data_IF_010629920467
#
_entry.id   IF_010629920467
#
_cell.length_a   1.000
_cell.length_b   1.000
_cell.length_c   1.000
_cell.angle_alpha   90.00
_cell.angle_beta   90.00
_cell.angle_gamma   90.00
#
_symmetry.space_group_name_H-M   'P 1'
#
loop_
_entity.id
_entity.type
_entity.pdbx_description
1 polymer ?
#
# COMPACT_ATOMS: atom_id res chain seq x y z
N UNK A 1 -33.01 33.60 -6.88
CA UNK A 1 -33.32 32.41 -5.65
C UNK A 1 -33.12 31.25 -6.27
N UNK A 2 -32.48 30.07 -6.45
CA UNK A 2 -33.03 28.57 -6.60
C UNK A 2 -34.07 28.43 -6.02
N UNK A 3 -35.09 28.21 -6.15
CA UNK A 3 -35.81 27.62 -4.93
C UNK A 3 -35.54 26.09 -4.11
N UNK A 4 -36.04 26.26 -3.36
CA UNK A 4 -35.06 24.81 -2.29
C UNK A 4 -35.39 23.69 -2.07
N UNK A 5 -37.16 23.55 -2.59
CA UNK A 5 -37.42 22.25 -3.27
C UNK A 5 -37.25 21.69 -4.63
N UNK A 6 -36.42 23.00 -5.51
CA UNK A 6 -36.00 22.46 -6.84
C UNK A 6 -34.35 22.09 -6.92
N UNK A 7 -33.96 22.04 -5.74
CA UNK A 7 -32.64 21.98 -5.52
C UNK A 7 -32.25 20.99 -4.48
N UNK A 8 -33.13 20.31 -3.84
CA UNK A 8 -33.55 19.03 -3.12
C UNK A 8 -33.74 18.44 -3.75
N UNK A 9 -34.29 18.50 -4.96
CA UNK A 9 -35.13 17.49 -5.98
C UNK A 9 -33.87 16.95 -7.02
N UNK A 10 -33.00 18.46 -7.35
CA UNK A 10 -31.90 17.87 -8.38
C UNK A 10 -30.89 16.93 -7.07
N UNK A 11 -30.70 17.39 -6.04
CA UNK A 11 -29.41 16.71 -5.08
C UNK A 11 -30.13 14.88 -5.38
N UNK A 12 -31.54 14.54 -4.69
CA UNK A 12 -32.33 13.71 -4.79
C UNK A 12 -31.88 12.73 -5.88
N UNK A 13 -31.96 13.45 -7.34
CA UNK A 13 -31.74 13.21 -8.80
C UNK A 13 -30.00 12.47 -8.92
N UNK A 14 -29.40 13.19 -8.54
CA UNK A 14 -27.85 12.81 -8.48
C UNK A 14 -27.54 11.95 -7.37
N UNK A 15 -27.87 11.82 -6.25
CA UNK A 15 -27.61 10.53 -5.54
C UNK A 15 -28.10 9.48 -5.57
N UNK A 16 -29.34 9.50 -6.45
CA UNK A 16 -29.94 8.42 -7.00
C UNK A 16 -29.14 7.32 -8.26
N UNK A 17 -28.72 9.20 -9.23
CA UNK A 17 -27.80 8.25 -10.37
C UNK A 17 -26.16 7.74 -9.90
N UNK A 18 -26.11 7.61 -8.55
CA UNK A 18 -25.13 7.42 -7.94
C UNK A 18 -25.29 6.15 -6.97
N UNK A 19 -26.23 5.37 -7.30
CA UNK A 19 -26.30 4.18 -6.13
C UNK A 19 -25.68 2.82 -6.62
N UNK A 20 -24.66 2.54 -5.66
CA UNK A 20 -24.33 1.46 -5.60
C UNK A 20 -24.56 0.04 -5.29
N UNK A 21 -24.78 -1.17 -5.74
CA UNK A 21 -24.83 -2.22 -5.38
C UNK A 21 -24.51 -2.54 -4.21
N UNK A 22 -25.41 -3.73 -3.30
CA UNK A 22 -24.90 -4.21 -1.91
C UNK A 22 -23.74 -5.03 -2.30
N UNK A 23 -23.52 -5.71 -3.23
CA UNK A 23 -22.14 -6.62 -3.37
C UNK A 23 -21.06 -6.20 -3.75
N UNK A 24 -21.32 -4.73 -3.94
CA UNK A 24 -20.13 -4.08 -4.61
C UNK A 24 -19.44 -3.13 -2.71
N UNK A 25 -20.62 -2.98 -2.15
CA UNK A 25 -20.55 -1.73 -0.76
C UNK A 25 -19.63 -3.42 0.08
N UNK A 26 -20.26 -4.75 -0.09
CA UNK A 26 -19.45 -5.63 0.18
C UNK A 26 -18.29 -6.00 -0.27
N UNK A 27 -17.96 -5.65 -1.39
CA UNK A 27 -16.56 -5.96 -1.91
C UNK A 27 -15.67 -5.09 -1.26
N UNK A 28 -16.01 -4.01 -1.56
CA UNK A 28 -15.77 -2.87 -0.71
C UNK A 28 -15.00 -2.53 0.78
N UNK A 29 -15.82 -3.09 1.34
CA UNK A 29 -15.76 -3.78 3.41
C UNK A 29 -14.68 -4.88 3.09
N UNK A 30 -14.56 -5.70 2.22
CA UNK A 30 -13.36 -6.68 1.93
C UNK A 30 -12.02 -6.05 1.93
N UNK A 31 -12.21 -4.88 0.51
CA UNK A 31 -10.52 -4.45 0.29
C UNK A 31 -10.31 -3.64 1.42
N UNK A 32 -10.98 -2.72 2.34
CA UNK A 32 -10.79 -1.72 3.21
C UNK A 32 -10.16 -2.89 4.90
N UNK A 33 -10.61 -3.98 4.96
CA UNK A 33 -10.46 -4.84 5.90
C UNK A 33 -9.04 -5.43 5.89
N UNK A 34 -8.31 -5.66 4.46
CA UNK A 34 -7.14 -6.14 3.67
C UNK A 34 -6.40 -5.15 3.75
N UNK A 35 -6.77 -3.71 3.63
CA UNK A 35 -6.06 -2.54 3.60
C UNK A 35 -6.16 -2.04 5.78
N UNK A 36 -6.40 -3.22 6.51
CA UNK A 36 -6.18 -3.11 8.10
C UNK A 36 -6.86 -2.06 8.55
N UNK A 37 -8.22 -1.33 7.79
CA UNK A 37 -9.25 -1.10 8.39
C UNK A 37 -10.49 -1.41 9.02
N UNK A 38 -10.90 -0.55 10.34
CA UNK A 38 -11.32 -1.72 10.83
C UNK A 38 -12.73 -0.95 11.27
N UNK A 39 -14.04 -1.49 11.60
CA UNK A 39 -15.44 -0.69 11.69
C UNK A 39 -16.53 -1.56 11.49
N UNK A 40 -17.35 -1.29 12.20
CA UNK A 40 -19.05 -1.88 11.67
C UNK A 40 -19.58 -1.05 10.56
N UNK A 41 -20.05 -1.55 9.66
CA UNK A 41 -20.76 -0.87 8.16
C UNK A 41 -19.76 0.01 7.19
N UNK A 42 -18.43 -0.42 7.60
CA UNK A 42 -17.42 0.22 6.98
C UNK A 42 -17.80 0.92 5.71
N UNK A 43 -18.19 -0.03 4.56
CA UNK A 43 -18.69 0.21 3.19
C UNK A 43 -19.42 1.40 3.17
N UNK A 44 -21.12 1.62 4.09
CA UNK A 44 -21.38 2.07 3.84
C UNK A 44 -21.44 3.31 4.30
N UNK A 45 -20.62 3.90 5.04
CA UNK A 45 -19.74 5.07 5.76
C UNK A 45 -18.87 5.80 4.58
N UNK A 46 -17.90 4.64 4.17
CA UNK A 46 -16.99 5.03 2.99
C UNK A 46 -18.20 5.72 1.99
N UNK A 47 -19.13 4.96 1.52
CA UNK A 47 -20.05 5.24 0.22
C UNK A 47 -20.50 6.64 0.54
N UNK A 48 -20.76 7.18 2.05
CA UNK A 48 -21.32 8.71 2.46
C UNK A 48 -19.99 9.34 2.18
N UNK A 49 -19.05 8.81 2.54
CA UNK A 49 -17.46 9.97 2.21
C UNK A 49 -17.95 10.30 0.60
N UNK A 50 -17.55 8.91 -0.11
CA UNK A 50 -17.25 9.00 -1.69
C UNK A 50 -18.53 9.93 -2.58
N UNK A 51 -19.64 10.09 -1.63
CA UNK A 51 -20.88 10.46 -2.40
C UNK A 51 -20.16 12.22 -1.95
N UNK A 52 -19.84 12.90 -1.28
CA UNK A 52 -19.78 13.91 -0.44
C UNK A 52 -18.69 14.04 -1.46
N UNK A 53 -17.63 13.71 -2.01
CA UNK A 53 -16.75 14.21 -2.11
C UNK A 53 -16.75 14.17 -4.05
N UNK A 54 -17.83 13.28 -4.56
CA UNK A 54 -18.08 13.66 -6.45
C UNK A 54 -19.05 14.43 -6.16
N UNK A 55 -19.84 15.19 -4.97
CA UNK A 55 -20.95 15.85 -5.63
C UNK A 55 -19.94 17.37 -5.67
N UNK A 56 -19.01 17.17 -5.26
CA UNK A 56 -17.87 18.45 -4.80
C UNK A 56 -16.65 18.79 -5.86
N UNK A 57 -16.89 17.38 -6.68
CA UNK A 57 -15.69 17.27 -7.40
C UNK A 57 -16.40 17.97 -9.43
N UNK A 58 -15.47 17.73 -9.94
CA UNK A 58 -15.71 18.33 -11.28
C UNK A 58 -16.69 17.79 -12.01
N UNK A 59 -17.66 18.69 -12.99
CA UNK A 59 -18.58 17.86 -13.82
C UNK A 59 -18.31 17.01 -14.37
N UNK A 60 -16.84 16.69 -14.55
CA UNK A 60 -16.34 15.05 -15.47
C UNK A 60 -16.46 14.24 -14.51
N UNK A 61 -15.89 14.19 -13.52
CA UNK A 61 -16.08 13.39 -12.74
C UNK A 61 -17.28 12.67 -11.55
N UNK A 62 -18.23 13.20 -12.25
CA UNK A 62 -19.64 13.48 -11.67
C UNK A 62 -20.53 12.36 -12.57
N UNK A 63 -20.33 12.96 -13.96
CA UNK A 63 -20.73 12.13 -14.95
C UNK A 63 -19.86 10.74 -15.21
N UNK A 64 -18.75 10.42 -15.20
CA UNK A 64 -17.91 9.15 -15.13
C UNK A 64 -18.48 8.52 -14.14
N UNK A 65 -18.82 8.52 -12.65
CA UNK A 65 -18.92 7.92 -11.04
C UNK A 65 -21.11 7.68 -11.53
N UNK A 66 -21.62 8.72 -12.59
CA UNK A 66 -23.01 8.37 -12.92
C UNK A 66 -23.49 7.72 -13.95
N UNK A 67 -22.13 6.99 -14.80
CA UNK A 67 -22.34 6.17 -16.04
C UNK A 67 -22.27 4.78 -15.68
N UNK A 68 -20.78 4.35 -14.77
CA UNK A 68 -20.42 3.49 -13.74
C UNK A 68 -20.30 3.40 -12.32
N UNK A 69 -21.35 3.76 -11.63
CA UNK A 69 -20.76 3.82 -9.77
C UNK A 69 -20.21 2.93 -9.54
N UNK A 70 -20.80 1.35 -9.80
CA UNK A 70 -20.31 0.50 -8.78
C UNK A 70 -18.05 0.01 -9.38
N UNK A 71 -17.94 0.78 -10.65
CA UNK A 71 -16.45 0.42 -10.57
C UNK A 71 -15.78 1.66 -10.09
N UNK A 72 -16.92 3.28 -10.39
CA UNK A 72 -15.82 4.12 -10.18
C UNK A 72 -16.04 4.41 -8.56
N UNK A 73 -16.65 3.36 -7.33
CA UNK A 73 -16.63 3.65 -6.37
C UNK A 73 -15.55 2.55 -5.47
N UNK A 74 -15.09 1.43 -6.55
CA UNK A 74 -14.22 0.44 -6.03
C UNK A 74 -12.95 0.87 -6.30
N UNK A 75 -12.86 1.80 -7.32
CA UNK A 75 -11.53 2.31 -8.03
C UNK A 75 -11.19 3.33 -6.54
N UNK A 76 -12.11 3.82 -6.15
CA UNK A 76 -12.20 4.84 -5.34
C UNK A 76 -11.73 4.86 -3.67
N UNK A 77 -12.22 3.28 -3.97
CA UNK A 77 -11.46 2.47 -2.70
C UNK A 77 -10.24 2.33 -2.59
N UNK A 78 -10.46 1.56 -3.85
CA UNK A 78 -8.40 0.83 -3.95
C UNK A 78 -8.00 1.91 -3.23
N UNK A 79 -8.08 3.42 -3.61
CA UNK A 79 -6.79 4.42 -3.43
C UNK A 79 -7.00 5.17 -1.63
N UNK A 80 -8.53 5.08 -1.34
CA UNK A 80 -8.92 5.73 -0.38
C UNK A 80 -8.91 4.88 1.03
N UNK A 81 -8.84 3.50 0.76
CA UNK A 81 -8.39 2.37 1.89
C UNK A 81 -7.02 2.55 2.55
N UNK A 82 -6.12 2.81 1.42
CA UNK A 82 -4.48 2.97 1.81
C UNK A 82 -4.48 4.14 2.45
N UNK A 83 -4.94 5.13 2.88
CA UNK A 83 -5.42 6.14 3.73
C UNK A 83 -6.00 6.15 4.41
N UNK A 84 -5.60 5.79 6.04
CA UNK A 84 -6.66 4.99 6.79
C UNK A 84 -6.62 6.49 7.92
N UNK A 85 -5.80 7.49 7.73
CA UNK A 85 -6.38 8.50 8.51
C UNK A 85 -6.78 10.00 7.49
N UNK A 86 -6.96 9.98 6.31
CA UNK A 86 -7.80 10.22 5.22
C UNK A 86 -8.88 11.56 5.85
N UNK A 87 -8.88 13.30 6.11
CA UNK A 87 -9.57 13.97 6.24
C UNK A 87 -10.31 14.02 5.08
N UNK A 88 -11.62 14.11 5.38
CA UNK A 88 -13.01 14.29 4.15
C UNK A 88 -12.92 16.38 3.61
N UNK A 89 -12.88 15.90 2.45
CA UNK A 89 -12.90 17.50 2.08
C UNK A 89 -13.87 18.32 2.34
N UNK A 90 -14.90 18.35 3.32
CA UNK A 90 -15.62 19.15 4.04
C UNK A 90 -15.06 19.21 5.12
N UNK A 91 -14.35 18.32 5.69
CA UNK A 91 -13.77 19.39 7.44
C UNK A 91 -12.47 19.66 7.09
N UNK A 92 -12.14 19.16 5.66
CA UNK A 92 -11.00 20.47 5.33
C UNK A 92 -11.65 22.09 5.19
N UNK A 93 -12.44 21.88 3.86
CA UNK A 93 -13.24 23.31 4.14
C UNK A 93 -13.91 24.12 5.06
N UNK A 94 -14.66 22.92 6.18
CA UNK A 94 -14.75 24.01 7.50
C UNK A 94 -14.02 24.48 8.40
N UNK A 95 -12.31 24.10 8.03
CA UNK A 95 -11.14 24.51 8.56
C UNK A 95 -10.66 26.03 7.74
N UNK A 96 -10.67 25.41 6.92
CA UNK A 96 -10.28 26.43 5.66
C UNK A 96 -11.27 27.86 6.06
N UNK A 97 -12.73 27.45 6.23
CA UNK A 97 -14.07 29.23 6.37
C UNK A 97 -13.76 29.61 8.08
N UNK A 98 -13.17 28.72 8.78
CA UNK A 98 -12.30 29.04 10.20
C UNK A 98 -11.14 29.45 10.25
N UNK A 99 -10.22 29.05 9.77
CA UNK A 99 -8.81 29.57 10.29
C UNK A 99 -8.11 30.37 8.80
N UNK A 100 -8.67 30.21 7.85
CA UNK A 100 -7.96 30.62 6.76
C UNK A 100 -7.27 28.89 5.61
N UNK A 101 -6.87 29.74 4.48
CA UNK A 101 -6.80 28.50 3.49
C UNK A 101 -4.98 28.23 3.84
N UNK A 102 -4.05 29.29 4.57
CA UNK A 102 -2.74 28.78 4.00
C UNK A 102 -2.41 28.12 5.47
N UNK A 103 -3.26 28.50 6.95
CA UNK A 103 -3.11 27.73 7.85
C UNK A 103 -3.97 25.94 7.59
N UNK A 104 -5.18 26.12 6.83
CA UNK A 104 -5.83 25.06 6.29
C UNK A 104 -4.55 23.94 5.67
N UNK A 105 -4.00 24.61 4.58
CA UNK A 105 -3.23 23.51 3.82
C UNK A 105 -2.16 23.42 4.68
N UNK A 106 -1.34 24.46 5.57
CA UNK A 106 -0.30 23.92 6.80
C UNK A 106 -0.66 22.57 7.38
N UNK A 107 -1.90 22.70 8.26
CA UNK A 107 -2.33 21.94 9.06
C UNK A 107 -2.79 20.62 8.86
N UNK A 108 -3.57 20.30 7.21
CA UNK A 108 -3.61 19.45 6.28
C UNK A 108 -2.56 18.28 5.99
N UNK A 109 -2.00 19.36 5.28
CA UNK A 109 -0.40 19.13 3.96
C UNK A 109 0.82 18.71 4.70
N UNK A 110 0.74 18.99 6.17
CA UNK A 110 2.14 18.87 7.01
C UNK A 110 2.14 18.50 8.34
N UNK A 111 1.22 19.12 9.45
CA UNK A 111 1.09 18.55 10.55
C UNK A 111 0.18 17.37 11.05
N UNK A 112 -1.20 17.57 10.15
CA UNK A 112 -2.01 16.06 10.49
C UNK A 112 -1.23 14.82 10.12
N UNK A 113 -0.47 14.80 9.24
CA UNK A 113 0.59 13.83 8.43
C UNK A 113 1.66 13.10 9.48
N UNK A 114 2.24 14.22 10.08
CA UNK A 114 3.67 14.57 11.28
C UNK A 114 3.03 13.39 12.74
N UNK A 115 1.77 14.31 12.57
CA UNK A 115 1.35 13.88 14.58
C UNK A 115 0.75 12.43 14.12
N UNK A 116 -0.23 11.96 13.30
CA UNK A 116 -0.19 10.65 13.18
C UNK A 116 1.34 9.79 12.93
N UNK A 117 2.46 9.79 12.05
CA UNK A 117 3.27 8.88 11.74
C UNK A 117 4.52 9.67 13.59
N UNK A 118 4.18 10.16 13.97
CA UNK A 118 4.78 11.04 15.48
C UNK A 118 4.01 9.88 16.39
N UNK A 119 2.56 9.84 16.25
CA UNK A 119 1.90 8.96 17.02
C UNK A 119 2.36 6.94 16.66
N UNK A 120 2.15 6.90 15.79
CA UNK A 120 2.62 6.03 14.98
C UNK A 120 4.06 5.20 15.57
N UNK A 121 5.07 6.33 15.34
CA UNK A 121 6.50 6.25 16.27
C UNK A 121 6.54 5.93 18.07
N UNK A 122 5.08 6.87 18.76
CA UNK A 122 5.08 6.32 19.81
C UNK A 122 4.74 5.11 20.52
N UNK A 123 3.90 5.05 19.59
CA UNK A 123 3.42 2.93 20.01
C UNK A 123 4.67 1.95 20.25
N UNK A 124 6.02 2.40 20.15
CA UNK A 124 7.15 1.29 20.51
C UNK A 124 7.39 2.55 21.20
N UNK A 125 7.07 3.16 21.96
CA UNK A 125 7.94 3.95 23.29
C UNK A 125 8.27 3.34 24.54
N UNK A 126 9.08 3.00 25.31
CA UNK A 126 9.54 2.97 26.73
C UNK A 126 8.21 3.13 27.85
N UNK A 127 7.83 4.10 27.29
CA UNK A 127 6.78 4.54 28.23
C UNK A 127 5.09 3.76 27.94
N UNK A 128 4.74 3.15 28.95
CA UNK A 128 3.62 2.34 28.44
C UNK A 128 2.25 3.24 28.40
N UNK A 129 2.46 4.16 29.02
CA UNK A 129 1.02 5.53 29.18
C UNK A 129 1.32 5.95 27.99
N UNK A 130 2.05 6.24 27.17
CA UNK A 130 2.43 6.86 26.02
C UNK A 130 2.21 6.19 24.73
N UNK A 131 2.61 4.80 24.98
CA UNK A 131 2.27 4.08 23.85
C UNK A 131 0.36 3.83 23.88
N UNK A 132 -0.08 3.61 24.74
CA UNK A 132 -1.49 3.58 24.95
C UNK A 132 -1.58 4.60 24.93
N UNK A 133 -1.96 5.92 24.97
CA UNK A 133 -2.21 7.18 24.65
C UNK A 133 -2.23 7.10 22.63
N UNK A 134 -1.33 7.08 22.22
CA UNK A 134 -0.71 7.06 20.89
C UNK A 134 -1.90 5.99 20.23
N UNK A 135 -1.80 4.48 20.93
CA UNK A 135 -2.91 3.83 20.00
C UNK A 135 -4.14 4.22 20.41
N UNK A 136 -4.79 4.75 20.95
CA UNK A 136 -6.06 4.88 21.46
C UNK A 136 -6.56 6.63 20.11
N UNK A 137 -5.14 7.20 21.04
CA UNK A 137 -5.68 8.42 19.26
C UNK A 137 -5.96 8.15 18.13
N UNK A 138 -4.49 7.38 17.70
CA UNK A 138 -4.64 6.58 16.54
C UNK A 138 -6.51 5.94 16.22
N UNK A 139 -6.35 5.35 16.92
CA UNK A 139 -7.81 4.29 16.56
C UNK A 139 -9.29 5.14 16.76
N UNK A 140 -9.09 6.24 17.49
CA UNK A 140 -9.79 7.55 17.05
C UNK A 140 -10.09 8.56 15.94
N UNK A 141 -8.31 8.50 15.48
CA UNK A 141 -8.26 9.25 14.29
C UNK A 141 -8.54 8.65 12.65
N UNK A 142 -8.74 6.60 12.89
CA UNK A 142 -9.08 5.91 11.81
C UNK A 142 -10.36 5.99 12.09
N UNK A 143 -11.15 5.76 13.11
CA UNK A 143 -12.72 5.81 13.38
C UNK A 143 -13.67 7.36 12.91
N UNK A 144 -12.90 8.00 13.23
CA UNK A 144 -13.33 9.82 12.99
C UNK A 144 -12.38 10.81 12.60
N UNK A 145 -11.55 10.59 11.64
CA UNK A 145 -10.39 11.34 11.51
C UNK A 145 -10.78 12.92 10.94
N UNK A 146 -12.19 13.14 11.02
CA UNK A 146 -12.76 14.90 10.98
C UNK A 146 -12.67 15.51 11.95
N UNK A 147 -13.58 14.41 13.10
CA UNK A 147 -13.26 15.26 14.72
C UNK A 147 -12.00 15.21 15.33
N UNK A 148 -11.17 14.37 15.25
CA UNK A 148 -9.80 14.63 15.51
C UNK A 148 -9.28 15.59 14.80
N UNK A 149 -8.92 15.70 13.37
CA UNK A 149 -8.40 16.89 12.66
C UNK A 149 -8.82 17.89 13.21
N UNK A 150 -10.35 18.37 13.34
CA UNK A 150 -10.61 19.79 13.95
C UNK A 150 -9.76 19.88 15.57
N UNK A 151 -10.00 18.91 16.20
CA UNK A 151 -9.40 19.04 17.95
C UNK A 151 -7.60 19.55 17.21
N UNK A 152 -7.28 18.87 16.86
CA UNK A 152 -5.62 18.91 16.29
C UNK A 152 -5.48 20.24 15.39
N UNK A 153 -6.32 21.06 14.99
CA UNK A 153 -6.10 22.18 14.12
C UNK A 153 -6.40 23.22 15.46
N UNK A 154 -7.41 23.20 16.39
CA UNK A 154 -7.63 24.05 17.59
C UNK A 154 -6.77 23.83 18.49
N UNK A 155 -5.93 22.70 18.53
CA UNK A 155 -4.94 22.73 19.45
C UNK A 155 -3.70 23.38 19.14
N UNK A 156 -3.33 23.76 17.70
CA UNK A 156 -2.44 23.57 16.96
C UNK A 156 -2.33 25.45 17.07
N UNK A 157 -3.44 25.85 16.78
CA UNK A 157 -3.92 27.50 16.93
C UNK A 157 -3.60 27.74 18.13
N UNK A 158 -4.21 27.55 19.16
CA UNK A 158 -3.72 27.97 20.41
C UNK A 158 -2.67 27.92 20.91
N UNK A 159 -1.90 26.62 20.68
CA UNK A 159 -0.11 26.50 21.07
C UNK A 159 0.49 28.05 19.94
N UNK A 160 -0.07 27.82 19.05
CA UNK A 160 0.63 28.84 18.02
C UNK A 160 0.47 30.92 18.74
N UNK A 161 -1.03 30.84 19.10
CA UNK A 161 -1.52 32.76 19.56
C UNK A 161 -0.45 32.25 21.00
N UNK A 162 -0.16 31.40 21.76
CA UNK A 162 0.57 31.21 22.93
C UNK A 162 2.16 31.29 22.65
N UNK A 163 2.70 30.97 22.04
CA UNK A 163 4.19 30.93 22.52
C UNK A 163 4.34 31.88 20.75
N UNK A 164 3.77 32.26 20.04
CA UNK A 164 4.14 33.00 18.93
C UNK A 164 5.14 32.43 17.74
N UNK A 165 5.00 31.31 17.46
CA UNK A 165 6.16 30.70 17.04
C UNK A 165 5.60 29.12 16.73
N UNK A 166 5.75 28.63 15.90
CA UNK A 166 5.75 27.21 15.79
C UNK A 166 7.27 26.38 15.66
N UNK A 167 7.83 25.96 16.63
CA UNK A 167 8.82 25.73 17.44
C UNK A 167 9.44 24.08 17.14
N UNK A 168 7.92 23.45 16.46
CA UNK A 168 7.87 21.98 16.86
C UNK A 168 9.49 21.20 16.01
N UNK A 169 9.96 20.65 16.34
CA UNK A 169 11.66 20.02 16.57
C UNK A 169 11.42 18.99 14.73
N UNK A 170 10.14 18.81 14.88
CA UNK A 170 9.93 17.51 13.64
C UNK A 170 9.26 18.48 12.04
N UNK A 171 9.02 20.12 12.68
CA UNK A 171 8.52 20.73 11.34
C UNK A 171 8.92 20.25 10.46
N UNK A 172 10.48 19.97 9.98
CA UNK A 172 11.05 20.15 8.45
C UNK A 172 11.44 18.70 8.75
N UNK A 173 11.29 17.15 9.16
CA UNK A 173 10.70 16.08 8.93
C UNK A 173 9.79 15.60 8.22
N UNK A 174 10.78 14.73 6.94
CA UNK A 174 9.35 14.06 6.45
C UNK A 174 8.63 13.16 7.01
N UNK A 175 7.60 12.99 6.81
CA UNK A 175 6.39 11.98 7.74
C UNK A 175 7.43 10.38 7.29
N UNK A 176 7.97 10.25 6.46
CA UNK A 176 8.48 8.74 6.53
C UNK A 176 9.96 8.67 7.58
N UNK A 177 10.71 9.82 7.90
CA UNK A 177 11.73 9.91 8.90
C UNK A 177 10.93 9.97 10.21
N UNK A 178 10.15 10.52 10.44
CA UNK A 178 9.65 10.99 11.89
C UNK A 178 9.08 9.30 12.67
N UNK A 179 8.88 8.44 12.05
CA UNK A 179 8.50 7.39 11.92
C UNK A 179 9.59 6.14 12.64
N UNK A 180 10.79 6.80 12.49
CA UNK A 180 12.06 6.00 12.45
C UNK A 180 12.81 6.66 13.18
N UNK A 181 12.40 7.55 14.19
CA UNK A 181 13.00 8.51 14.79
C UNK A 181 13.94 7.53 16.04
N UNK A 182 15.05 7.93 16.75
CA UNK A 182 15.50 6.80 17.15
C UNK A 182 15.10 7.14 18.73
N UNK A 183 15.36 8.48 18.70
CA UNK A 183 14.52 9.43 20.21
C UNK A 183 13.15 9.84 20.02
N UNK A 184 12.37 9.68 20.72
CA UNK A 184 10.87 10.91 20.50
C UNK A 184 11.16 12.05 21.24
N UNK A 185 11.35 12.91 20.59
CA UNK A 185 11.36 14.20 20.77
C UNK A 185 10.36 14.70 22.25
N UNK A 186 10.95 15.52 23.45
CA UNK A 186 10.74 15.79 24.31
C UNK A 186 9.39 16.41 24.37
N UNK A 187 9.21 17.32 23.48
CA UNK A 187 8.23 18.68 23.17
C UNK A 187 6.75 17.42 23.04
N UNK A 188 6.03 18.27 23.59
CA UNK A 188 4.75 17.37 23.99
C UNK A 188 3.88 17.81 23.05
N UNK A 189 3.58 16.49 21.71
CA UNK A 189 2.84 16.68 20.46
C UNK A 189 1.77 16.66 20.81
N UNK A 190 0.81 17.47 19.80
CA UNK A 190 -0.43 17.84 19.89
C UNK A 190 -1.57 16.33 19.70
N UNK A 191 -1.42 15.07 19.54
CA UNK A 191 -1.64 14.04 19.26
C UNK A 191 -1.63 13.35 21.42
N UNK A 192 -0.45 13.60 21.86
CA UNK A 192 -0.28 13.60 22.77
C UNK A 192 -1.57 14.49 24.39
N UNK A 193 -1.61 15.88 24.00
CA UNK A 193 -2.36 16.38 24.25
C UNK A 193 -3.58 16.20 23.86
N UNK A 194 -3.88 16.05 23.31
CA UNK A 194 -5.59 15.72 22.59
C UNK A 194 -6.01 14.46 23.51
N UNK A 195 -5.28 13.27 23.46
CA UNK A 195 -5.19 12.18 23.94
C UNK A 195 -5.17 12.07 25.22
N UNK A 196 -4.33 12.95 25.97
CA UNK A 196 -4.40 12.75 27.59
C UNK A 196 -5.58 13.67 27.89
N UNK A 197 -6.06 14.70 27.26
CA UNK A 197 -7.26 15.91 27.76
C UNK A 197 -8.59 14.56 27.34
N UNK A 198 -8.61 13.57 26.20
CA UNK A 198 -9.55 12.54 26.23
C UNK A 198 -9.86 11.36 26.82
N UNK A 199 -8.61 10.91 27.34
CA UNK A 199 -8.67 9.57 28.00
C UNK A 199 -7.96 10.02 29.50
N UNK A 200 -7.91 10.45 29.89
CA UNK A 200 -7.29 10.92 31.56
C UNK A 200 -8.59 9.96 32.30
N UNK A 201 -9.41 10.41 32.48
CA UNK A 201 -10.35 9.42 33.35
C UNK A 201 -10.77 8.67 33.52
N UNK A 202 -10.09 7.66 32.22
CA UNK A 202 -10.48 6.63 32.15
C UNK A 202 -8.71 5.34 31.61
N UNK A 203 -7.63 6.64 31.67
CA UNK A 203 -6.53 5.76 31.81
C UNK A 203 -5.91 6.05 33.66
N UNK A 204 -6.23 7.15 34.20
CA UNK A 204 -6.32 7.30 36.03
C UNK A 204 -6.30 6.59 36.84
N UNK A 205 -7.04 5.74 36.82
CA UNK A 205 -7.74 4.77 37.43
C UNK A 205 -6.96 2.97 36.85
N UNK A 206 -6.36 2.84 35.65
CA UNK A 206 -5.92 2.03 35.35
C UNK A 206 -4.79 1.53 35.91
N UNK A 207 -4.44 -0.12 36.49
CA UNK A 207 -2.80 -0.69 37.09
C UNK A 207 -1.99 -0.49 36.22
N UNK A 208 -0.84 -0.12 36.43
CA UNK A 208 0.58 -0.48 35.45
C UNK A 208 0.65 -1.36 34.55
N UNK A 209 0.19 -2.77 35.52
CA UNK A 209 0.27 -3.83 34.35
C UNK A 209 -0.88 -3.86 33.52
N UNK A 210 -1.98 -3.38 33.37
CA UNK A 210 -3.09 -3.19 32.62
C UNK A 210 -2.11 -2.05 30.83
N UNK A 211 -2.22 -1.18 31.57
CA UNK A 211 -1.32 0.00 30.87
C UNK A 211 -0.04 -1.08 30.01
N UNK A 212 0.53 -1.53 30.59
CA UNK A 212 2.06 -2.59 29.53
C UNK A 212 1.00 -3.43 29.12
N UNK A 213 0.08 -4.27 28.91
CA UNK A 213 -0.75 -4.83 28.13
C UNK A 213 -1.11 -4.60 27.00
N UNK A 214 -1.69 -3.05 26.93
CA UNK A 214 -1.93 -1.86 26.12
C UNK A 214 -0.76 -1.66 25.30
N UNK A 215 0.16 -1.77 25.97
CA UNK A 215 1.06 -0.54 25.33
C UNK A 215 1.92 -1.79 24.03
N UNK A 216 2.27 -3.29 24.75
CA UNK A 216 2.72 -4.21 23.86
C UNK A 216 1.61 -4.53 23.12
N UNK A 217 0.49 -4.31 22.68
CA UNK A 217 -0.91 -4.56 22.04
C UNK A 217 -0.31 -3.91 21.07
N UNK A 218 0.11 -2.20 21.16
CA UNK A 218 -0.14 -1.14 20.49
C UNK A 218 1.50 -1.06 19.84
N UNK A 219 2.15 -1.55 20.02
CA UNK A 219 3.99 -2.33 20.03
C UNK A 219 3.46 -3.01 19.12
N UNK A 220 3.20 -4.34 18.79
CA UNK A 220 2.37 -5.39 18.06
C UNK A 220 1.77 -5.51 16.70
N UNK A 221 0.94 -4.46 17.01
CA UNK A 221 0.01 -3.73 16.17
C UNK A 221 1.08 -2.68 15.25
N UNK A 222 1.78 -1.85 15.66
CA UNK A 222 2.88 -1.20 14.77
C UNK A 222 3.62 -1.48 13.89
N UNK A 223 4.60 -2.89 14.63
CA UNK A 223 5.64 -3.64 13.76
C UNK A 223 4.67 -4.52 12.89
N UNK A 224 3.39 -4.83 12.74
CA UNK A 224 2.95 -5.53 12.04
C UNK A 224 2.47 -4.11 10.81
N UNK A 225 1.87 -3.17 10.93
CA UNK A 225 1.75 -2.21 10.41
C UNK A 225 3.15 -1.56 9.52
N UNK A 226 4.15 -1.60 10.10
CA UNK A 226 5.67 -1.61 9.59
C UNK A 226 5.76 -2.45 8.46
N UNK A 227 5.40 -3.87 8.94
CA UNK A 227 5.74 -5.55 7.84
C UNK A 227 4.98 -4.84 7.01
N UNK A 228 4.16 -4.91 6.52
CA UNK A 228 2.67 -4.63 5.98
C UNK A 228 3.53 -3.46 4.85
N UNK A 229 3.92 -2.33 5.04
CA UNK A 229 4.56 -1.14 4.51
C UNK A 229 5.84 -1.82 3.88
N UNK A 230 6.36 -2.31 4.33
CA UNK A 230 7.69 -3.02 4.08
C UNK A 230 7.82 -3.48 2.98
N UNK A 231 6.62 -4.94 3.04
CA UNK A 231 5.87 -6.01 1.91
C UNK A 231 5.86 -5.26 0.84
N UNK A 232 4.78 -4.35 1.03
CA UNK A 232 4.39 -3.21 -0.38
C UNK A 232 5.52 -2.70 -1.26
N UNK A 233 6.21 -1.88 -0.26
CA UNK A 233 7.62 -1.35 -0.91
C UNK A 233 8.84 -2.82 -2.37
N UNK A 234 8.76 -3.76 -1.18
CA UNK A 234 9.16 -4.63 -1.91
C UNK A 234 8.47 -5.14 -3.33
N UNK A 235 7.34 -4.84 -3.08
CA UNK A 235 6.35 -5.81 -4.28
C UNK A 235 6.76 -4.84 -5.25
N UNK A 236 6.70 -3.37 -5.04
CA UNK A 236 7.57 -2.39 -6.14
C UNK A 236 8.34 -2.47 -6.27
N UNK A 237 9.56 -2.85 -5.62
CA UNK A 237 10.84 -2.94 -6.49
C UNK A 237 11.01 -4.32 -6.79
N UNK A 238 10.25 -5.36 -6.52
CA UNK A 238 10.04 -6.83 -7.17
C UNK A 238 9.29 -6.49 -8.32
N UNK A 239 8.10 -5.52 -8.83
CA UNK A 239 7.82 -5.35 -10.34
C UNK A 239 8.54 -4.86 -11.03
N UNK A 240 9.62 -3.82 -10.76
CA UNK A 240 10.50 -2.96 -11.41
C UNK A 240 11.55 -4.02 -11.72
N UNK A 241 11.75 -4.83 -10.80
CA UNK A 241 13.02 -5.96 -10.90
C UNK A 241 12.77 -7.46 -10.98
N UNK A 242 12.18 -8.17 -11.40
CA UNK A 242 11.76 -9.32 -10.95
C UNK A 242 12.60 -10.34 -10.43
N UNK A 243 12.43 -11.38 -9.63
CA UNK A 243 13.19 -11.76 -8.90
C UNK A 243 13.50 -13.22 -9.51
N UNK A 244 12.35 -13.12 -10.70
CA UNK A 244 12.74 -14.76 -11.70
C UNK A 244 13.97 -14.59 -12.44
N UNK A 245 14.45 -13.15 -12.67
CA UNK A 245 15.30 -12.85 -13.64
C UNK A 245 16.59 -13.00 -13.06
N UNK A 246 16.86 -13.25 -11.52
CA UNK A 246 17.91 -13.00 -10.80
C UNK A 246 18.42 -14.99 -11.14
N UNK A 247 19.70 -14.51 -11.10
CA UNK A 247 20.97 -16.15 -11.33
C UNK A 247 20.34 -17.22 -10.30
N UNK A 248 20.46 -16.25 -9.28
CA UNK A 248 20.53 -17.40 -7.89
C UNK A 248 19.19 -17.61 -7.88
N UNK A 249 17.97 -17.26 -8.24
CA UNK A 249 16.75 -17.54 -8.10
C UNK A 249 16.25 -18.65 -9.04
N UNK A 250 16.92 -18.42 -10.32
CA UNK A 250 17.29 -19.22 -11.77
C UNK A 250 17.71 -20.89 -11.37
N UNK A 251 18.91 -20.71 -10.64
CA UNK A 251 19.75 -21.87 -10.33
C UNK A 251 18.68 -22.50 -8.99
N UNK A 252 18.53 -21.86 -7.92
CA UNK A 252 16.96 -22.59 -7.15
C UNK A 252 16.35 -23.43 -7.74
N UNK A 253 15.42 -22.27 -8.66
CA UNK A 253 14.67 -23.07 -9.33
C UNK A 253 14.80 -24.32 -10.21
N UNK A 254 15.98 -24.10 -11.25
CA UNK A 254 16.25 -25.65 -11.92
C UNK A 254 16.60 -26.79 -10.70
N UNK A 255 17.25 -26.19 -9.48
CA UNK A 255 17.61 -27.47 -8.56
C UNK A 255 15.63 -28.41 -8.07
N UNK A 256 15.12 -27.12 -7.98
CA UNK A 256 13.29 -27.60 -8.16
C UNK A 256 12.57 -28.16 -9.23
N UNK A 257 13.28 -28.09 -10.01
CA UNK A 257 12.81 -28.77 -11.73
C UNK A 257 11.57 -27.42 -12.35
N UNK A 258 11.62 -26.01 -11.63
CA UNK A 258 10.48 -25.46 -12.30
C UNK A 258 10.80 -25.02 -13.96
N UNK A 259 9.99 -24.46 -14.90
CA UNK A 259 10.48 -24.23 -15.56
C UNK A 259 10.11 -22.71 -15.60
N UNK A 260 10.84 -21.63 -16.79
CA UNK A 260 10.96 -20.70 -16.55
C UNK A 260 9.50 -19.87 -16.63
N UNK A 261 8.01 -20.41 -17.03
CA UNK A 261 6.98 -20.41 -17.28
C UNK A 261 6.32 -20.60 -15.47
N UNK A 262 6.58 -21.85 -15.43
CA UNK A 262 6.03 -21.82 -14.10
C UNK A 262 6.91 -21.27 -12.28
N UNK A 263 8.24 -20.83 -12.57
CA UNK A 263 8.55 -19.70 -11.83
C UNK A 263 8.04 -18.08 -11.94
N UNK A 264 7.46 -18.02 -12.97
CA UNK A 264 6.81 -16.35 -13.57
C UNK A 264 5.60 -16.30 -12.49
N UNK A 265 4.96 -17.65 -12.79
CA UNK A 265 3.47 -17.88 -12.02
C UNK A 265 3.93 -18.01 -10.29
N UNK A 266 4.53 -18.58 -10.21
CA UNK A 266 5.44 -18.57 -8.81
C UNK A 266 5.46 -17.33 -8.47
N UNK A 267 5.97 -16.53 -9.16
CA UNK A 267 6.46 -14.94 -8.54
C UNK A 267 4.92 -14.37 -8.11
N UNK A 268 4.19 -14.02 -9.12
CA UNK A 268 3.08 -13.12 -9.41
C UNK A 268 2.14 -13.92 -8.10
N UNK A 269 2.29 -15.16 -7.50
CA UNK A 269 1.42 -15.18 -6.35
C UNK A 269 2.10 -15.13 -5.33
N UNK A 270 3.44 -14.86 -5.42
CA UNK A 270 4.33 -14.97 -4.38
C UNK A 270 3.69 -13.38 -3.64
N UNK A 271 4.41 -12.72 -5.20
CA UNK A 271 3.93 -11.05 -5.20
C UNK A 271 2.62 -10.81 -4.49
N UNK A 272 1.67 -11.86 -4.74
CA UNK A 272 -0.08 -11.22 -4.38
C UNK A 272 0.38 -11.50 -2.80
N UNK A 273 0.33 -12.74 -2.23
CA UNK A 273 0.35 -12.61 -1.21
C UNK A 273 1.57 -11.81 0.27
N UNK A 274 2.58 -11.20 -0.47
CA UNK A 274 3.42 -10.69 0.13
C UNK A 274 2.58 -8.82 -0.07
N UNK A 275 2.29 -8.46 -1.23
CA UNK A 275 0.80 -7.04 -1.12
C UNK A 275 0.06 -7.42 0.13
N UNK A 276 -0.78 -8.87 0.23
CA UNK A 276 -1.79 -8.75 1.71
C UNK A 276 -1.01 -8.78 2.84
N UNK A 277 0.37 -9.22 2.71
CA UNK A 277 0.98 -9.45 4.22
C UNK A 277 0.93 -10.46 4.60
N UNK A 278 0.63 -11.71 3.65
CA UNK A 278 0.29 -12.93 4.10
C UNK A 278 1.83 -13.57 4.03
N UNK A 279 2.74 -12.91 3.70
CA UNK A 279 4.44 -13.25 3.73
C UNK A 279 5.03 -12.47 4.71
N UNK A 280 6.07 -12.72 5.47
CA UNK A 280 6.71 -11.61 6.07
C UNK A 280 7.88 -11.34 5.71
N UNK A 281 8.17 -10.03 5.92
CA UNK A 281 9.47 -9.79 4.96
C UNK A 281 10.12 -8.90 6.13
N UNK A 282 11.43 -9.78 6.79
CA UNK A 282 11.94 -8.55 7.27
C UNK A 282 12.39 -7.61 7.34
N UNK A 283 12.26 -6.27 8.39
CA UNK A 283 12.19 -4.92 8.31
C UNK A 283 13.57 -4.63 7.97
N UNK A 284 14.44 -4.52 6.80
CA UNK A 284 15.70 -3.93 6.88
C UNK A 284 16.51 -4.94 6.19
N UNK A 285 15.86 -5.94 5.43
CA UNK A 285 16.45 -6.77 4.40
C UNK A 285 16.62 -6.70 3.51
N UNK A 286 16.11 -5.44 2.50
CA UNK A 286 16.14 -4.96 1.65
C UNK A 286 15.78 -5.55 0.26
N UNK A 287 15.85 -7.47 0.04
CA UNK A 287 14.76 -7.32 -0.85
C UNK A 287 14.45 -8.60 -0.30
N UNK A 288 13.49 -9.07 -1.13
CA UNK A 288 12.08 -10.09 -0.80
C UNK A 288 12.78 -11.58 -1.39
N UNK A 289 14.13 -11.74 -1.97
CA UNK A 289 14.43 -12.98 -2.66
C UNK A 289 14.79 -14.09 -1.53
N UNK A 290 15.35 -13.56 -0.11
CA UNK A 290 15.28 -15.07 0.81
C UNK A 290 14.20 -15.90 0.51
N UNK A 291 12.68 -15.18 1.27
CA UNK A 291 11.54 -15.48 1.48
C UNK A 291 10.63 -16.26 -0.17
N UNK A 292 11.37 -15.52 -1.04
CA UNK A 292 10.87 -15.80 -2.16
C UNK A 292 11.61 -17.58 -2.65
N UNK A 293 12.25 -17.93 -2.54
CA UNK A 293 13.18 -19.00 -2.20
C UNK A 293 12.33 -20.00 -1.18
N UNK A 294 12.47 -19.59 -0.57
CA UNK A 294 11.84 -20.12 0.32
C UNK A 294 10.33 -20.70 0.33
N UNK A 295 9.35 -19.89 -0.36
CA UNK A 295 8.55 -19.70 -1.02
C UNK A 295 8.06 -20.89 -1.89
N UNK A 296 9.20 -20.92 -3.03
CA UNK A 296 9.10 -22.04 -4.17
C UNK A 296 9.81 -23.34 -3.79
N UNK A 297 10.90 -23.47 -2.60
CA UNK A 297 11.30 -24.52 -2.20
C UNK A 297 10.61 -26.09 -1.34
N UNK A 298 9.31 -24.74 -0.69
CA UNK A 298 8.59 -25.55 0.02
C UNK A 298 7.32 -26.73 -1.30
N UNK A 299 7.51 -27.82 -1.01
CA UNK A 299 6.71 -28.85 -1.68
C UNK A 299 4.99 -28.10 -2.22
N UNK A 300 4.44 -28.37 -1.05
CA UNK A 300 3.25 -27.92 -0.50
C UNK A 300 2.58 -26.53 -1.33
N UNK A 301 3.30 -25.34 -0.83
CA UNK A 301 2.79 -24.42 -1.62
C UNK A 301 3.06 -24.53 -3.14
N UNK A 302 4.46 -24.89 -4.03
CA UNK A 302 4.41 -25.29 -5.41
C UNK A 302 3.22 -26.37 -5.71
N UNK A 303 2.69 -27.15 -5.46
CA UNK A 303 1.88 -28.04 -5.68
C UNK A 303 0.46 -27.51 -5.75
N UNK A 304 0.12 -26.43 -4.69
CA UNK A 304 -1.25 -25.76 -4.85
C UNK A 304 -1.51 -24.59 -5.55
N UNK A 305 0.28 -24.33 -5.63
CA UNK A 305 0.44 -22.63 -7.13
C UNK A 305 -0.16 -23.81 -8.61
N UNK A 306 1.14 -24.77 -8.58
CA UNK A 306 0.99 -24.75 -10.21
C UNK A 306 -0.51 -25.54 -10.35
N UNK A 307 -1.27 -26.30 -9.49
CA UNK A 307 -2.32 -27.18 -9.30
C UNK A 307 -3.93 -26.27 -10.07
N UNK A 308 -3.62 -24.81 -9.88
CA UNK A 308 -4.74 -23.81 -10.05
C UNK A 308 -4.26 -23.20 -11.54
N UNK A 309 -3.60 -23.17 -12.45
CA UNK A 309 -3.45 -22.57 -13.73
C UNK A 309 -3.54 -22.72 -14.88
N UNK A 310 -4.68 -21.38 -15.26
CA UNK A 310 -5.00 -21.86 -16.82
C UNK A 310 -4.06 -20.86 -17.65
N UNK A 311 -3.40 -21.51 -18.55
CA UNK A 311 -2.85 -20.75 -19.66
C UNK A 311 -3.60 -19.95 -20.58
N UNK A 312 -3.69 -18.76 -21.15
CA UNK A 312 -4.30 -17.71 -22.50
C UNK A 312 -3.31 -18.36 -23.56
N UNK A 313 -4.02 -18.84 -24.51
CA UNK A 313 -3.14 -19.36 -25.49
C UNK A 313 -3.03 -18.24 -26.40
N UNK A 314 -4.11 -17.09 -26.68
CA UNK A 314 -4.20 -16.08 -27.40
C UNK A 314 -2.49 -15.15 -27.58
N UNK A 315 -2.05 -15.11 -26.06
CA UNK A 315 -1.22 -13.83 -25.29
C UNK A 315 0.02 -14.68 -25.81
N UNK A 316 0.02 -16.12 -26.22
CA UNK A 316 1.64 -16.63 -26.22
C UNK A 316 1.31 -16.45 -27.91
N UNK A 317 0.88 -16.88 -29.05
CA UNK A 317 1.30 -16.60 -30.00
C UNK A 317 1.73 -14.70 -30.72
N UNK A 318 1.23 -13.99 -29.84
CA UNK A 318 1.78 -12.71 -30.38
C UNK A 318 3.13 -12.61 -29.52
N UNK A 319 3.81 -13.35 -28.97
CA UNK A 319 4.88 -12.82 -27.88
C UNK A 319 5.97 -14.29 -28.79
N UNK A 320 5.82 -15.04 -28.86
CA UNK A 320 6.52 -15.89 -30.58
C UNK A 320 7.13 -14.83 -31.17
N UNK A 321 6.24 -13.85 -31.69
CA UNK A 321 6.56 -13.39 -32.92
C UNK A 321 7.40 -12.01 -32.17
N UNK A 322 6.86 -11.58 -31.19
CA UNK A 322 8.23 -10.50 -30.22
C UNK A 322 9.53 -10.94 -30.02
N UNK A 323 9.16 -12.02 -29.61
CA UNK A 323 11.12 -12.74 -29.47
C UNK A 323 11.51 -13.48 -30.98
N UNK A 324 11.24 -13.85 -31.73
CA UNK A 324 11.82 -13.99 -33.43
C UNK A 324 12.18 -12.40 -33.64
N UNK A 325 11.51 -11.23 -33.37
CA UNK A 325 12.25 -9.96 -33.72
C UNK A 325 13.02 -9.20 -32.32
N UNK A 326 13.51 -9.89 -31.62
CA UNK A 326 14.33 -9.50 -30.64
C UNK A 326 15.72 -8.85 -31.69
N UNK A 327 16.21 -7.63 -30.99
CA UNK A 327 17.49 -7.51 -32.10
C UNK A 327 18.51 -7.43 -30.52
N UNK A 328 19.90 -7.59 -31.54
CA UNK A 328 21.02 -7.86 -30.64
C UNK A 328 21.31 -6.43 -29.86
N UNK A 329 20.02 -5.26 -29.57
CA UNK A 329 20.33 -4.33 -28.43
C UNK A 329 19.44 -4.85 -27.16
N UNK A 330 18.45 -5.67 -27.34
CA UNK A 330 18.30 -5.86 -25.85
C UNK A 330 19.00 -6.92 -25.35
N UNK A 331 19.93 -7.39 -25.55
CA UNK A 331 21.14 -8.18 -24.86
C UNK A 331 21.62 -6.90 -23.67
N UNK A 332 21.23 -5.76 -24.05
CA UNK A 332 21.54 -4.76 -23.21
C UNK A 332 20.98 -4.27 -22.59
N UNK A 333 19.96 -4.68 -22.26
CA UNK A 333 18.95 -4.75 -21.52
C UNK A 333 18.70 -5.82 -20.34
N UNK A 334 19.21 -6.68 -20.49
CA UNK A 334 19.43 -7.67 -19.34
C UNK A 334 19.85 -7.46 -18.00
N UNK A 335 19.99 -8.30 -17.16
CA UNK A 335 20.07 -7.97 -15.84
C UNK A 335 22.37 -7.97 -15.75
N UNK A 336 22.58 -7.18 -15.01
CA UNK A 336 23.86 -6.93 -14.97
C UNK A 336 24.54 -8.21 -14.66
N UNK A 337 24.03 -9.25 -13.71
CA UNK A 337 24.54 -10.20 -13.87
C UNK A 337 24.77 -11.71 -14.52
N UNK A 338 24.22 -10.94 -15.60
CA UNK A 338 24.19 -11.89 -17.17
C UNK A 338 25.24 -12.02 -18.03
N UNK A 339 25.87 -10.43 -17.27
CA UNK A 339 27.18 -9.83 -18.31
C UNK A 339 28.35 -10.91 -18.34
N UNK A 340 28.14 -11.89 -17.19
CA UNK A 340 29.35 -12.98 -16.64
C UNK A 340 29.45 -14.11 -18.22
N UNK A 341 28.45 -13.89 -19.07
CA UNK A 341 28.20 -14.52 -20.44
C UNK A 341 28.06 -13.61 -21.51
N UNK A 342 28.65 -13.09 -21.53
CA UNK A 342 28.91 -11.27 -22.78
C UNK A 342 29.45 -11.81 -24.30
N UNK A 343 30.48 -13.05 -23.95
CA UNK A 343 31.26 -13.47 -24.87
C UNK A 343 30.34 -14.73 -26.18
N UNK A 344 29.35 -14.91 -25.10
CA UNK A 344 28.03 -15.96 -25.82
C UNK A 344 27.07 -15.51 -26.29
N UNK A 345 26.89 -14.09 -26.07
CA UNK A 345 25.49 -13.59 -25.83
C UNK A 345 24.71 -13.87 -27.40
N UNK A 346 25.39 -13.86 -28.38
CA UNK A 346 24.74 -13.50 -29.93
C UNK A 346 24.54 -14.75 -30.08
N UNK A 347 25.36 -15.57 -30.34
CA UNK A 347 25.05 -17.44 -30.36
C UNK A 347 24.02 -17.96 -29.78
N UNK A 348 24.20 -17.78 -28.49
CA UNK A 348 23.06 -18.39 -27.69
C UNK A 348 21.45 -17.96 -27.85
N UNK A 349 22.00 -16.60 -28.16
CA UNK A 349 20.36 -15.29 -28.53
C UNK A 349 19.77 -16.17 -30.03
N UNK A 350 20.69 -16.32 -30.73
CA UNK A 350 20.00 -17.06 -32.31
C UNK A 350 19.32 -18.48 -31.94
N UNK A 351 20.72 -19.57 -31.19
CA UNK A 351 19.78 -20.92 -30.86
C UNK A 351 18.52 -20.68 -29.66
N UNK A 352 18.63 -19.71 -28.70
CA UNK A 352 17.53 -19.54 -27.93
C UNK A 352 15.91 -19.01 -28.79
N UNK A 353 16.19 -18.02 -29.65
CA UNK A 353 15.17 -17.67 -30.29
C UNK A 353 14.85 -18.53 -31.66
N UNK A 354 15.72 -19.69 -32.10
CA UNK A 354 15.63 -20.70 -33.06
C UNK A 354 14.44 -21.53 -32.52
N UNK A 355 14.87 -21.96 -31.40
CA UNK A 355 14.36 -22.84 -30.00
C UNK A 355 12.82 -22.71 -29.95
N UNK A 356 12.54 -21.48 -29.54
CA UNK A 356 11.22 -20.89 -29.35
C UNK A 356 10.32 -20.69 -30.85
N UNK A 357 10.83 -20.66 -31.58
CA UNK A 357 10.23 -20.12 -32.95
C UNK A 357 9.46 -21.50 -33.44
N UNK A 358 11.08 -22.46 -33.04
CA UNK A 358 10.52 -23.55 -33.97
C UNK A 358 9.58 -24.31 -33.24
N UNK A 359 9.23 -24.09 -31.87
CA UNK A 359 8.59 -24.74 -31.18
C UNK A 359 9.16 -26.09 -30.17
N UNK A 360 10.14 -26.17 -30.34
CA UNK A 360 11.64 -26.65 -29.58
C UNK A 360 11.33 -26.55 -27.77
N UNK A 361 10.80 -25.56 -27.67
CA UNK A 361 10.62 -24.73 -26.19
C UNK A 361 9.60 -23.72 -25.99
N UNK A 362 8.88 -24.51 -24.70
CA UNK A 362 7.83 -23.65 -24.61
C UNK A 362 7.81 -21.96 -24.99
N UNK A 363 6.92 -21.13 -25.31
CA UNK A 363 7.18 -19.36 -25.20
C UNK A 363 6.87 -19.09 -24.05
N UNK A 364 7.73 -18.43 -23.75
CA UNK A 364 7.60 -18.20 -22.46
C UNK A 364 7.22 -16.60 -22.04
N UNK A 365 6.59 -16.84 -21.09
CA UNK A 365 5.97 -15.53 -20.17
C UNK A 365 6.52 -14.28 -20.20
N UNK A 366 8.06 -14.54 -19.54
CA UNK A 366 8.96 -13.25 -19.58
C UNK A 366 10.47 -14.09 -20.26
N UNK A 367 10.77 -13.38 -21.51
CA UNK A 367 11.64 -13.75 -22.44
C UNK A 367 12.82 -13.26 -21.23
N UNK A 368 13.66 -12.79 -20.41
CA UNK A 368 14.89 -12.37 -19.76
C UNK A 368 14.82 -13.24 -18.75
N UNK A 369 13.68 -13.87 -18.19
CA UNK A 369 14.36 -15.36 -17.32
C UNK A 369 14.05 -16.22 -17.92
N UNK A 370 13.41 -16.67 -19.18
CA UNK A 370 13.66 -17.25 -19.85
C UNK A 370 15.04 -17.69 -20.59
N UNK A 371 15.38 -16.93 -21.19
CA UNK A 371 16.94 -16.58 -21.49
C UNK A 371 17.74 -16.93 -20.57
N UNK A 372 17.74 -16.46 -19.41
CA UNK A 372 18.96 -16.80 -18.45
C UNK A 372 18.71 -18.02 -17.90
N UNK A 373 17.48 -19.19 -17.79
CA UNK A 373 17.60 -19.99 -17.85
C UNK A 373 18.39 -21.19 -19.07
N UNK A 374 18.30 -20.40 -20.21
CA UNK A 374 19.00 -20.89 -21.52
C UNK A 374 20.37 -21.17 -21.45
N UNK A 375 21.40 -19.60 -20.51
CA UNK A 375 22.51 -19.28 -20.54
C UNK A 375 22.96 -20.52 -19.66
N UNK A 376 22.09 -20.43 -18.30
CA UNK A 376 22.11 -21.55 -17.22
C UNK A 376 22.23 -22.97 -17.71
N UNK A 377 21.39 -23.29 -18.24
CA UNK A 377 21.38 -24.87 -18.74
C UNK A 377 22.67 -25.25 -19.98
N UNK A 378 22.93 -23.95 -20.45
CA UNK A 378 24.21 -24.48 -21.72
C UNK A 378 25.46 -24.52 -20.96
N UNK A 379 25.22 -24.91 -19.91
CA UNK A 379 26.97 -25.14 -18.91
C UNK A 379 28.03 -23.81 -18.94
N UNK A 380 27.37 -23.10 -18.86
CA UNK A 380 28.48 -21.04 -18.97
C UNK A 380 28.39 -21.21 -16.91
N UNK A 381 27.05 -21.70 -16.36
CA UNK A 381 27.39 -21.12 -15.19
C UNK A 381 28.30 -21.09 -14.12
#
# INVERSE_FOLDING_TARGET
MVDVKSRTRLLEKRVAALAVSNDTIELATNICQDNGMRGSGLGNLLRKEWLNDILVSSSEDFRQASSDPDTQFLNWISVRSKNRYHVTFRKIEAARETYGASWTTRLYGFVWPQEIALAQRCRLADNPLLATLSALFLREAEGNPGEVFSTICELYINKFMETGSDHSSIRDMKVSDIRFLPEIPDELALFQQYAAARYDERLSGMSADKLQVLADLAAKDEIRDRNLLACRASVVIAREHPLRRMIPVISSADLHRLTPNELYQVEEVFLGKLDAGKIDVQVGSGSPYGPFIGFFSDEENRRDILGTLAFDVEVLDQQQWEIANLNYEWLNDLPTDYRKWRKHWHPLMEQWQTAVVEGDREIPMDPVSDFGFFLFKSGLA
#
